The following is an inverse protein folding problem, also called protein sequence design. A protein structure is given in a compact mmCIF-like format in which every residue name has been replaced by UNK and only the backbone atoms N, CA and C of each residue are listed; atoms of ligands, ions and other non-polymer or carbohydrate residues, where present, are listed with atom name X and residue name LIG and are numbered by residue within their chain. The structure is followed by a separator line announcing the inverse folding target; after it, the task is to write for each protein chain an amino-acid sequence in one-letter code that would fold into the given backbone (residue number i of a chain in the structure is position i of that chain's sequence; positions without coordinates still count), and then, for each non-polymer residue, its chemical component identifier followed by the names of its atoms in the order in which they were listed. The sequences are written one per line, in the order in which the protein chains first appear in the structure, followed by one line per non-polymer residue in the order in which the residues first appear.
data_IF_463519889410
#
_entry.id   IF_463519889410
#
_cell.length_a   1.000
_cell.length_b   1.000
_cell.length_c   1.000
_cell.angle_alpha   90.00
_cell.angle_beta   90.00
_cell.angle_gamma   90.00
#
_symmetry.space_group_name_H-M   'P 1'
#
loop_
_entity.id
_entity.type
_entity.pdbx_description
1 polymer ?
#
# COMPACT_ATOMS: atom_id res chain seq x y z
N UNK A 1 -6.25 -15.95 31.93
CA UNK A 1 -6.74 -16.59 30.52
C UNK A 1 -7.38 -15.07 29.97
N UNK A 2 -7.00 -13.77 29.95
CA UNK A 2 -7.58 -12.78 29.21
C UNK A 2 -7.13 -12.86 27.61
N UNK A 3 -7.97 -13.05 26.82
CA UNK A 3 -8.27 -12.77 25.05
C UNK A 3 -8.99 -11.98 25.10
N UNK A 4 -8.66 -10.80 25.30
CA UNK A 4 -8.80 -9.85 24.46
C UNK A 4 -8.64 -9.86 23.00
N UNK A 5 -9.80 -10.05 22.35
CA UNK A 5 -10.09 -10.35 20.72
C UNK A 5 -9.89 -8.72 20.45
N UNK A 6 -8.51 -8.15 19.74
CA UNK A 6 -8.65 -6.86 19.00
C UNK A 6 -8.41 -7.33 17.80
N UNK A 7 -9.64 -5.95 17.48
CA UNK A 7 -9.85 -6.45 15.76
C UNK A 7 -8.82 -6.64 15.18
N UNK A 8 -8.88 -7.21 13.72
CA UNK A 8 -8.01 -7.45 13.20
C UNK A 8 -7.25 -6.43 12.27
N UNK A 9 -7.22 -5.25 13.53
CA UNK A 9 -5.83 -3.91 13.06
C UNK A 9 -5.02 -4.96 12.39
N UNK A 10 -4.73 -4.53 11.09
CA UNK A 10 -3.60 -5.33 10.23
C UNK A 10 -2.88 -4.54 10.25
N UNK A 11 -1.42 -4.76 11.37
CA UNK A 11 -0.47 -3.81 12.03
C UNK A 11 0.44 -4.34 10.51
N UNK A 12 0.72 -3.53 9.82
CA UNK A 12 1.51 -3.20 8.75
C UNK A 12 2.58 -2.81 9.49
N UNK A 13 3.78 -3.24 9.96
CA UNK A 13 4.45 -3.40 10.56
C UNK A 13 5.45 -2.46 10.05
N UNK A 14 6.33 -1.52 10.24
CA UNK A 14 8.30 -1.65 9.80
C UNK A 14 8.69 -2.49 9.08
N UNK A 15 8.71 -3.55 8.84
CA UNK A 15 9.17 -4.64 8.53
C UNK A 15 8.30 -4.89 6.80
N UNK A 16 6.85 -4.74 6.86
CA UNK A 16 5.98 -4.51 5.64
C UNK A 16 6.88 -3.78 4.44
N UNK A 17 7.06 -1.93 4.85
CA UNK A 17 7.57 -1.30 4.24
C UNK A 17 9.18 -1.40 3.85
N UNK A 18 9.65 -2.09 4.00
CA UNK A 18 11.08 -2.07 3.60
C UNK A 18 10.97 -3.39 3.33
N UNK A 19 10.34 -4.13 3.28
CA UNK A 19 10.17 -5.64 2.00
C UNK A 19 9.66 -5.60 0.88
N UNK A 20 8.42 -4.55 0.99
CA UNK A 20 7.64 -4.68 -0.33
C UNK A 20 7.83 -3.66 -1.12
N UNK A 21 8.73 -2.45 -0.11
CA UNK A 21 8.97 -1.25 -1.16
C UNK A 21 10.83 -0.75 -0.75
N UNK A 22 11.18 -1.90 -1.02
CA UNK A 22 12.80 -1.70 -1.56
C UNK A 22 13.56 -0.88 -1.89
N UNK A 23 14.36 -0.30 -2.12
CA UNK A 23 15.17 0.98 -2.81
C UNK A 23 15.33 0.11 -3.89
N UNK A 24 14.87 -0.12 -5.00
CA UNK A 24 15.20 -1.42 -5.76
C UNK A 24 14.03 -1.57 -7.48
N UNK A 25 14.40 -2.19 -7.78
CA UNK A 25 13.48 -3.37 -9.27
C UNK A 25 12.21 -3.91 -8.03
N UNK A 26 11.07 -3.62 -8.88
CA UNK A 26 9.91 -4.08 -8.00
C UNK A 26 9.64 -5.10 -9.67
N UNK A 27 10.68 -6.66 -9.41
CA UNK A 27 10.12 -7.87 -9.55
C UNK A 27 9.13 -8.35 -8.17
N UNK A 28 7.86 -8.34 -8.64
CA UNK A 28 6.98 -9.37 -8.06
C UNK A 28 5.94 -9.78 -8.38
N UNK A 29 5.69 -11.45 -8.54
CA UNK A 29 4.40 -11.86 -9.15
C UNK A 29 3.34 -11.02 -8.59
N UNK A 30 2.14 -11.53 -9.46
CA UNK A 30 1.15 -11.15 -9.72
C UNK A 30 -0.05 -11.11 -8.57
N UNK A 31 0.54 -12.18 -7.67
CA UNK A 31 -0.15 -12.96 -6.13
C UNK A 31 0.03 -11.82 -5.28
N UNK A 32 1.55 -11.63 -5.55
CA UNK A 32 2.49 -10.69 -4.48
C UNK A 32 1.76 -9.04 -4.81
N UNK A 33 1.48 -8.98 -5.66
CA UNK A 33 1.28 -7.53 -5.97
C UNK A 33 -0.61 -7.09 -5.45
N UNK A 34 -1.57 -8.33 -6.19
CA UNK A 34 -3.02 -8.28 -4.91
C UNK A 34 -2.77 -8.55 -3.26
N UNK A 35 -1.07 -8.89 -3.33
CA UNK A 35 -1.34 -9.44 -1.67
C UNK A 35 -1.14 -7.88 -1.11
N UNK A 36 -0.65 -7.09 -1.85
CA UNK A 36 0.60 -5.46 -1.69
C UNK A 36 -0.90 -4.55 -1.60
N UNK A 37 -1.70 -4.49 -2.91
CA UNK A 37 -2.89 -4.12 -3.13
C UNK A 37 -4.17 -4.25 -2.17
N UNK A 38 -4.44 -5.23 -1.73
CA UNK A 38 -5.75 -5.46 -0.60
C UNK A 38 -4.99 -5.31 0.86
N UNK A 39 -3.29 -4.96 0.66
CA UNK A 39 -3.16 -3.72 2.50
C UNK A 39 -3.31 -2.39 2.11
N UNK A 40 -2.66 -1.96 1.03
CA UNK A 40 -2.85 -0.57 0.77
C UNK A 40 -3.95 -0.44 0.56
N UNK A 41 -5.96 -1.19 0.23
CA UNK A 41 -6.97 -0.63 0.37
C UNK A 41 -7.42 -0.75 1.23
N UNK A 42 -6.36 -0.99 2.97
CA UNK A 42 -6.65 -0.62 4.13
C UNK A 42 -6.05 0.29 5.27
N UNK A 43 -4.70 0.83 4.15
CA UNK A 43 -3.82 1.79 5.20
C UNK A 43 -4.16 3.22 4.57
N UNK A 44 -4.14 3.84 5.46
CA UNK A 44 -4.20 5.63 5.36
C UNK A 44 -3.18 6.04 5.30
N UNK A 45 -3.03 7.09 3.89
CA UNK A 45 -1.42 7.73 3.67
C UNK A 45 -0.93 8.49 4.99
N UNK A 46 -1.86 9.08 5.85
CA UNK A 46 -0.95 9.48 7.09
C UNK A 46 -0.63 7.72 7.64
N UNK A 47 -0.21 6.64 8.12
CA UNK A 47 0.30 5.86 8.52
C UNK A 47 1.40 5.37 7.71
N UNK A 48 1.65 5.51 6.15
CA UNK A 48 3.12 5.24 5.71
C UNK A 48 3.86 6.58 5.81
N UNK A 49 5.06 5.83 6.03
CA UNK A 49 6.10 6.06 6.46
C UNK A 49 6.57 7.53 5.20
N UNK A 50 6.88 8.41 5.43
CA UNK A 50 7.69 9.64 4.16
C UNK A 50 8.27 9.56 3.65
N UNK A 51 9.49 8.81 3.89
CA UNK A 51 10.31 8.55 2.62
C UNK A 51 9.65 7.03 1.86
N UNK A 52 8.54 6.55 2.42
CA UNK A 52 8.02 5.75 1.47
C UNK A 52 7.04 5.83 0.97
N UNK A 53 6.63 7.07 0.89
CA UNK A 53 5.09 7.69 0.32
C UNK A 53 4.74 7.49 -1.37
N UNK A 54 6.72 7.79 -1.78
CA UNK A 54 6.84 8.13 -3.10
C UNK A 54 6.80 6.82 -3.80
N UNK A 55 7.62 6.16 -3.34
CA UNK A 55 7.34 4.49 -3.50
C UNK A 55 6.54 3.88 -3.78
N UNK A 56 5.40 4.28 -2.60
CA UNK A 56 3.79 3.70 -2.39
C UNK A 56 3.13 3.79 -3.67
N UNK A 57 3.12 5.60 -4.30
CA UNK A 57 2.60 6.22 -5.35
C UNK A 57 3.01 5.84 -6.63
N UNK A 58 4.24 5.56 -6.85
CA UNK A 58 5.23 5.07 -7.92
C UNK A 58 4.04 3.31 -8.27
N UNK A 59 3.80 2.65 -7.00
CA UNK A 59 3.47 1.14 -7.07
C UNK A 59 2.02 1.25 -7.66
N UNK A 60 0.88 2.04 -6.54
CA UNK A 60 -0.10 2.31 -7.11
C UNK A 60 0.01 2.67 -9.06
N UNK A 61 0.61 3.57 -8.65
CA UNK A 61 0.15 4.03 -10.31
C UNK A 61 0.77 3.16 -11.38
N UNK A 62 1.38 2.39 -11.47
CA UNK A 62 1.97 1.03 -11.91
C UNK A 62 1.15 0.18 -11.74
N UNK A 63 0.30 -0.11 -11.01
CA UNK A 63 -0.45 -1.73 -11.15
C UNK A 63 -2.17 -0.93 -11.72
N UNK A 64 -2.25 0.24 -11.64
CA UNK A 64 -3.21 1.06 -12.23
C UNK A 64 -3.40 1.37 -13.98
N UNK A 65 -1.41 1.40 -14.01
CA UNK A 65 -1.85 1.14 -15.41
C UNK A 65 -1.61 -0.02 -16.10
N UNK A 66 -1.38 -1.38 -15.40
CA UNK A 66 -1.32 -2.27 -15.89
C UNK A 66 -2.08 -3.43 -15.71
N UNK A 67 -3.26 -2.90 -15.27
CA UNK A 67 -4.73 -3.54 -14.22
C UNK A 67 -4.48 -4.69 -13.81
N UNK A 68 -3.37 -4.57 -12.69
CA UNK A 68 -2.97 -5.71 -12.11
C UNK A 68 -4.14 -5.74 -10.65
N UNK A 69 -4.87 -4.56 -10.80
CA UNK A 69 -5.70 -4.02 -9.42
C UNK A 69 -7.27 -5.06 -9.86
N UNK A 70 -7.81 -5.57 -8.86
CA UNK A 70 -9.17 -6.03 -8.32
C UNK A 70 -10.02 -5.10 -8.74
N UNK A 71 -11.16 -4.92 -9.06
CA UNK A 71 -11.60 -3.74 -8.99
C UNK A 71 -12.18 -3.05 -7.28
N UNK A 72 -12.39 -4.55 -6.79
CA UNK A 72 -12.74 -4.45 -5.47
C UNK A 72 -11.54 -2.97 -4.70
N UNK A 73 -10.63 -3.10 -5.24
CA UNK A 73 -9.66 -2.18 -4.08
C UNK A 73 -9.06 -1.35 -5.40
N UNK A 74 -9.83 -1.16 -6.41
CA UNK A 74 -8.92 -0.23 -7.02
C UNK A 74 -9.55 1.77 -6.77
N UNK A 75 -11.07 1.50 -6.64
CA UNK A 75 -11.16 3.19 -6.46
C UNK A 75 -10.76 3.35 -4.42
N UNK A 76 -10.49 2.63 -4.18
CA UNK A 76 -9.62 2.66 -2.66
C UNK A 76 -8.05 3.26 -2.37
N UNK A 77 -7.53 2.80 -3.60
CA UNK A 77 -6.18 2.73 -4.38
C UNK A 77 -5.66 3.97 -5.17
N UNK A 78 -6.79 4.22 -5.67
CA UNK A 78 -7.22 5.35 -6.58
C UNK A 78 -7.48 6.77 -4.99
N UNK A 79 -7.99 6.89 -4.59
CA UNK A 79 -8.22 7.63 -3.37
C UNK A 79 -6.89 7.74 -2.52
N UNK A 80 -6.12 6.68 -2.54
CA UNK A 80 -5.08 6.70 -1.65
C UNK A 80 -3.61 7.28 -2.55
N UNK A 81 -3.67 7.30 -3.34
CA UNK A 81 -2.58 7.91 -4.52
C UNK A 81 -3.05 9.50 -4.49
N UNK A 82 -4.29 9.87 -4.83
CA UNK A 82 -4.58 11.29 -4.29
C UNK A 82 -3.89 12.07 -3.33
N UNK A 83 -4.23 11.33 -2.00
CA UNK A 83 -3.66 11.76 -0.72
C UNK A 83 -2.18 11.64 -0.79
N UNK A 84 -1.19 10.45 -1.42
CA UNK A 84 -0.07 10.21 -1.66
C UNK A 84 0.36 11.85 -2.34
N UNK A 85 0.04 11.93 -3.30
CA UNK A 85 0.41 12.98 -4.52
C UNK A 85 0.05 14.69 -3.31
N UNK A 86 -1.22 14.94 -2.94
CA UNK A 86 -0.98 16.01 -2.00
C UNK A 86 0.02 16.02 -0.76
N UNK A 87 0.23 15.34 -0.38
CA UNK A 87 1.68 15.24 1.11
C UNK A 87 2.86 15.64 0.19
N UNK A 88 2.84 15.27 -1.38
CA UNK A 88 4.30 15.09 -1.94
C UNK A 88 4.48 16.73 -2.36
N UNK A 89 3.07 17.81 -2.82
CA UNK A 89 3.23 18.56 -3.31
C UNK A 89 3.41 19.49 -2.27
N UNK A 90 3.38 19.41 -1.24
CA UNK A 90 3.55 20.58 0.08
C UNK A 90 5.23 20.54 0.65
#
# INVERSE_FOLDING_TARGET
MNRKVRGSNFMVTSNFWNNEFPDGEYSKSADEMQYINRILSTVAAQDIPAEKRGQVADYILFSLRHETIESAFKDKLEYLLVQLQEFQAK
#
